data_IF_215249876076
#
_entry.id   IF_215249876076
#
_cell.length_a   1.000
_cell.length_b   1.000
_cell.length_c   1.000
_cell.angle_alpha   90.00
_cell.angle_beta   90.00
_cell.angle_gamma   90.00
#
_symmetry.space_group_name_H-M   'P 1'
#
loop_
_entity.id
_entity.type
_entity.pdbx_description
1 polymer ?
#
# COMPACT_ATOMS: atom_id res chain seq x y z
N UNK A 1 -37.71 22.37 -43.59
CA UNK A 1 -37.33 20.91 -43.16
C UNK A 1 -36.67 20.98 -42.60
N UNK A 2 -36.57 21.37 -41.32
CA UNK A 2 -35.61 21.05 -40.22
C UNK A 2 -35.68 20.06 -39.23
N UNK A 3 -34.99 18.91 -38.96
CA UNK A 3 -35.42 17.69 -38.29
C UNK A 3 -33.73 18.03 -37.25
N UNK A 4 -33.88 18.13 -36.41
CA UNK A 4 -33.39 18.09 -35.19
C UNK A 4 -34.01 18.37 -33.29
N UNK A 5 -34.05 17.08 -32.72
CA UNK A 5 -35.05 16.61 -32.00
C UNK A 5 -34.22 17.39 -30.97
N UNK A 6 -35.32 18.39 -29.55
CA UNK A 6 -34.73 18.72 -28.41
C UNK A 6 -35.77 17.18 -27.58
N UNK A 7 -34.43 17.67 -26.06
CA UNK A 7 -35.31 17.09 -24.66
C UNK A 7 -33.98 16.08 -24.60
N UNK A 8 -33.10 16.28 -23.31
CA UNK A 8 -32.88 16.81 -21.65
C UNK A 8 -33.65 15.11 -20.89
N UNK A 9 -33.02 14.70 -20.21
CA UNK A 9 -33.42 14.21 -19.60
C UNK A 9 -31.92 13.74 -18.44
N UNK A 10 -31.85 14.86 -17.51
CA UNK A 10 -31.23 14.34 -15.79
C UNK A 10 -30.63 12.79 -15.49
N UNK A 11 -29.40 12.89 -15.25
CA UNK A 11 -28.78 12.24 -14.40
C UNK A 11 -28.08 12.91 -12.96
N UNK A 12 -28.75 12.55 -11.84
CA UNK A 12 -27.66 12.91 -11.12
C UNK A 12 -26.74 13.57 -10.22
N UNK A 13 -26.90 14.58 -9.51
CA UNK A 13 -25.90 15.15 -8.46
C UNK A 13 -25.71 13.52 -7.74
N UNK A 14 -24.24 13.60 -7.57
CA UNK A 14 -24.17 12.47 -6.34
C UNK A 14 -22.64 13.37 -5.73
N UNK A 15 -23.38 14.17 -4.93
CA UNK A 15 -21.72 15.31 -3.71
C UNK A 15 -21.25 13.59 -3.08
N UNK A 16 -19.82 13.89 -2.89
CA UNK A 16 -18.77 14.15 -1.90
C UNK A 16 -18.83 13.07 -1.37
N UNK A 17 -17.85 11.80 -1.60
CA UNK A 17 -17.25 11.56 -0.53
C UNK A 17 -15.57 11.57 -1.27
N UNK A 18 -14.83 12.82 -0.78
CA UNK A 18 -13.34 12.81 -0.89
C UNK A 18 -13.02 11.77 0.02
N UNK A 19 -13.44 10.89 0.26
CA UNK A 19 -12.14 10.15 1.08
C UNK A 19 -10.44 10.43 0.93
N UNK A 20 -9.93 11.90 1.29
CA UNK A 20 -8.42 11.72 0.94
C UNK A 20 -7.57 10.48 1.69
N UNK A 21 -6.87 9.68 1.48
CA UNK A 21 -6.23 8.98 2.07
C UNK A 21 -5.82 9.45 2.99
N UNK A 22 -6.40 9.07 4.22
CA UNK A 22 -6.12 8.93 5.34
C UNK A 22 -5.25 7.72 5.49
N UNK A 23 -3.78 8.02 5.19
CA UNK A 23 -2.98 6.65 5.32
C UNK A 23 -3.00 6.40 7.13
N UNK A 24 -3.87 5.32 6.56
CA UNK A 24 -4.07 4.24 8.07
C UNK A 24 -2.71 3.77 8.48
N UNK A 25 -2.51 4.39 9.63
CA UNK A 25 -1.18 3.52 10.58
C UNK A 25 -1.84 2.09 10.55
N UNK A 26 -0.99 1.58 10.04
CA UNK A 26 -1.49 0.30 10.34
C UNK A 26 -0.56 -0.71 11.57
N UNK A 27 -1.21 -0.59 12.07
CA UNK A 27 -0.25 -0.94 13.66
C UNK A 27 -0.93 -2.02 14.67
N UNK A 28 0.02 -3.18 14.56
CA UNK A 28 -0.32 -4.43 14.66
C UNK A 28 0.20 -4.94 16.10
N UNK A 29 -0.05 -5.94 16.41
CA UNK A 29 0.42 -6.47 17.64
C UNK A 29 1.40 -7.97 17.71
N UNK A 30 2.18 -8.21 16.64
CA UNK A 30 3.28 -9.17 16.12
C UNK A 30 3.29 -10.19 17.19
N UNK A 31 3.48 -11.63 17.15
CA UNK A 31 4.20 -12.37 18.20
C UNK A 31 5.81 -12.11 18.13
N UNK A 32 6.72 -12.28 19.27
CA UNK A 32 8.02 -12.20 18.82
C UNK A 32 8.16 -13.45 18.45
N UNK A 33 9.33 -13.11 17.52
CA UNK A 33 10.03 -13.85 16.53
C UNK A 33 8.38 -14.47 15.58
N UNK A 34 7.24 -14.45 15.42
CA UNK A 34 6.32 -14.81 14.83
C UNK A 34 6.53 -13.70 13.54
N UNK A 35 5.79 -14.42 12.27
CA UNK A 35 6.21 -13.38 10.63
C UNK A 35 4.82 -12.90 10.84
N UNK A 36 5.65 -11.22 10.77
CA UNK A 36 4.72 -10.30 10.19
C UNK A 36 4.98 -10.39 8.89
N UNK A 37 3.48 -10.32 7.99
CA UNK A 37 4.16 -9.75 6.46
C UNK A 37 3.06 -9.10 5.93
N UNK A 38 3.81 -8.00 5.22
CA UNK A 38 3.13 -6.91 4.35
C UNK A 38 2.82 -7.66 2.95
N UNK A 39 1.79 -7.51 2.01
CA UNK A 39 1.36 -7.51 0.97
C UNK A 39 0.73 -6.32 0.12
N UNK A 40 1.76 -6.03 -0.71
CA UNK A 40 1.73 -4.71 -1.53
C UNK A 40 1.37 -4.79 -2.76
N UNK A 41 0.25 -4.66 -3.89
CA UNK A 41 -0.11 -4.54 -5.33
C UNK A 41 1.27 -3.68 -5.97
N UNK A 42 1.98 -3.99 -6.56
CA UNK A 42 2.72 -3.25 -7.30
C UNK A 42 2.84 -3.15 -8.92
N UNK A 43 3.75 -2.03 -9.92
CA UNK A 43 3.34 -2.25 -10.99
C UNK A 43 3.04 -2.96 -12.15
N UNK A 44 2.46 -3.06 -12.81
CA UNK A 44 2.60 -4.42 -13.89
C UNK A 44 3.52 -4.24 -15.21
N UNK A 45 4.30 -2.88 -15.09
CA UNK A 45 4.67 -2.83 -16.37
C UNK A 45 6.51 -2.88 -15.68
N UNK A 46 7.37 -3.13 -16.57
CA UNK A 46 8.72 -3.42 -16.06
C UNK A 46 9.17 -4.74 -15.80
N UNK A 47 10.31 -5.15 -15.29
CA UNK A 47 10.86 -6.42 -14.92
C UNK A 47 10.45 -6.00 -12.96
N UNK A 48 9.69 -6.63 -12.50
CA UNK A 48 9.47 -6.91 -10.96
C UNK A 48 10.86 -7.27 -10.14
N UNK A 49 11.81 -8.28 -10.62
CA UNK A 49 12.98 -8.25 -10.19
C UNK A 49 14.24 -7.30 -9.54
N UNK A 50 14.26 -6.47 -10.64
CA UNK A 50 15.49 -5.64 -10.93
C UNK A 50 15.22 -4.11 -11.24
N UNK A 51 13.86 -3.55 -11.46
CA UNK A 51 13.23 -2.18 -11.67
C UNK A 51 12.68 -1.98 -10.56
N UNK A 52 12.34 -2.30 -9.64
CA UNK A 52 11.16 -2.48 -8.13
C UNK A 52 12.00 -2.74 -6.86
N UNK A 53 12.58 -1.65 -6.41
CA UNK A 53 12.78 -1.39 -4.76
C UNK A 53 12.29 -1.68 -3.56
N UNK A 54 11.72 -2.00 -2.48
CA UNK A 54 10.59 -2.20 -2.02
C UNK A 54 11.51 -2.55 -0.72
N UNK A 55 11.40 -1.20 0.14
CA UNK A 55 11.84 -2.30 1.85
C UNK A 55 10.67 -1.36 2.64
N UNK A 56 10.48 -1.51 3.96
CA UNK A 56 9.79 -0.91 5.22
C UNK A 56 10.59 -0.76 6.60
N UNK A 57 9.99 0.23 6.90
CA UNK A 57 11.06 0.47 8.58
C UNK A 57 9.52 0.06 9.30
N UNK A 58 9.99 -0.89 10.51
CA UNK A 58 9.35 -1.50 11.48
C UNK A 58 9.61 -0.41 12.94
N UNK A 59 8.62 0.04 13.35
CA UNK A 59 9.30 1.05 14.51
C UNK A 59 8.29 0.72 16.20
N UNK A 60 8.86 0.41 17.02
CA UNK A 60 8.44 0.10 18.26
C UNK A 60 8.04 1.19 19.45
N UNK A 61 9.00 2.47 19.03
CA UNK A 61 9.47 4.29 19.58
C UNK A 61 10.60 3.89 20.13
N UNK A 62 11.16 2.70 20.37
CA UNK A 62 12.48 2.56 20.89
C UNK A 62 13.28 2.31 20.14
N UNK A 63 13.35 1.52 18.97
CA UNK A 63 14.17 0.77 17.65
C UNK A 63 13.12 1.12 16.70
N UNK A 64 13.60 0.77 15.48
CA UNK A 64 13.39 1.29 14.25
C UNK A 64 14.29 0.09 13.32
N UNK A 65 13.73 -0.96 12.70
CA UNK A 65 14.30 -1.68 11.65
C UNK A 65 13.62 -2.22 10.50
N UNK A 66 14.77 -1.21 9.34
CA UNK A 66 14.66 -1.72 8.39
C UNK A 66 14.95 -3.05 7.72
N UNK A 67 13.58 -3.31 6.68
CA UNK A 67 13.45 -4.77 6.33
C UNK A 67 13.44 -4.49 4.49
N UNK A 68 14.00 -5.16 3.91
CA UNK A 68 13.89 -5.37 2.31
C UNK A 68 12.70 -6.31 1.74
N UNK A 69 11.74 -5.79 0.73
CA UNK A 69 10.79 -6.50 0.33
C UNK A 69 11.33 -7.37 -0.88
N UNK A 70 10.41 -8.06 -1.12
CA UNK A 70 11.21 -8.67 -2.63
C UNK A 70 9.40 -9.11 -3.00
N UNK A 71 9.68 -9.68 -4.43
CA UNK A 71 8.29 -9.86 -5.33
C UNK A 71 8.21 -11.44 -5.31
N UNK A 72 7.09 -11.57 -5.23
CA UNK A 72 6.52 -13.19 -4.99
C UNK A 72 5.81 -13.04 -5.88
N UNK A 73 5.36 -12.95 -7.19
CA UNK A 73 5.06 -13.23 -8.31
C UNK A 73 3.36 -12.85 -8.20
N UNK A 74 2.66 -12.36 -9.36
CA UNK A 74 1.28 -12.17 -9.89
C UNK A 74 1.23 -10.60 -9.47
N UNK A 75 2.03 -9.66 -9.71
CA UNK A 75 2.26 -8.48 -8.96
C UNK A 75 2.12 -8.36 -7.97
N UNK A 76 2.54 -9.03 -7.21
CA UNK A 76 2.98 -9.01 -5.50
C UNK A 76 3.86 -8.65 -4.65
N UNK A 77 4.21 -7.68 -3.87
CA UNK A 77 5.54 -7.46 -3.31
C UNK A 77 5.03 -7.66 -1.98
N UNK A 78 6.15 -8.12 -1.67
CA UNK A 78 6.02 -8.42 -0.25
C UNK A 78 7.15 -8.32 0.71
N UNK A 79 6.62 -7.67 2.46
CA UNK A 79 7.63 -7.38 3.18
C UNK A 79 7.52 -8.27 4.65
N UNK A 80 8.95 -9.35 5.24
CA UNK A 80 8.56 -10.10 6.32
C UNK A 80 9.59 -9.54 7.08
N UNK A 81 8.66 -9.31 8.30
CA UNK A 81 9.71 -8.98 9.55
C UNK A 81 8.60 -9.80 10.66
N UNK A 82 10.46 -10.29 11.42
CA UNK A 82 9.89 -11.09 12.84
C UNK A 82 10.59 -10.03 13.84
N UNK A 83 9.34 -9.73 14.49
CA UNK A 83 9.71 -9.10 15.58
C UNK A 83 10.75 -9.63 16.89
N UNK A 84 11.56 -8.67 16.91
CA UNK A 84 12.75 -9.27 18.54
C UNK A 84 12.21 -8.91 19.85
N UNK A 85 10.99 -8.54 19.76
CA UNK A 85 10.10 -8.16 20.59
C UNK A 85 9.37 -8.09 21.04
N UNK A 86 8.20 -8.42 22.04
CA UNK A 86 6.64 -7.79 21.97
C UNK A 86 6.13 -7.10 22.06
N UNK A 87 5.22 -6.38 21.73
CA UNK A 87 4.16 -5.48 21.75
C UNK A 87 3.85 -4.50 20.37
N UNK A 88 3.74 -3.51 20.64
CA UNK A 88 2.62 -2.48 19.36
C UNK A 88 4.23 -2.15 18.14
N UNK A 89 4.04 -2.33 16.87
CA UNK A 89 5.24 -2.38 15.93
C UNK A 89 3.99 -1.64 15.67
N UNK A 90 4.49 -0.15 14.48
CA UNK A 90 4.02 0.50 13.58
C UNK A 90 4.88 0.19 12.49
N UNK A 91 4.76 0.41 10.88
CA UNK A 91 5.55 0.33 10.10
C UNK A 91 5.39 1.26 8.82
N UNK A 92 5.86 1.77 7.77
CA UNK A 92 5.88 2.69 6.97
C UNK A 92 6.56 2.04 5.45
N UNK A 93 6.13 2.00 4.13
CA UNK A 93 6.62 1.57 3.37
C UNK A 93 7.99 1.91 2.20
N UNK A 94 8.84 1.88 1.72
CA UNK A 94 9.13 3.07 0.85
C UNK A 94 9.47 2.09 -0.88
N UNK A 95 9.58 2.64 -1.70
CA UNK A 95 10.13 2.20 -3.20
C UNK A 95 10.43 3.23 -3.90
N UNK A 96 10.73 2.73 -4.87
CA UNK A 96 11.18 3.85 -6.02
C UNK A 96 9.90 3.75 -7.17
N UNK A 97 8.82 3.34 -7.10
CA UNK A 97 7.33 3.07 -7.15
C UNK A 97 6.21 3.07 -6.42
N UNK A 98 5.85 4.48 -6.57
CA UNK A 98 5.22 5.11 -5.95
C UNK A 98 3.28 4.35 -5.61
N UNK A 99 2.88 2.98 -6.18
CA UNK A 99 2.14 2.09 -5.60
C UNK A 99 2.25 1.37 -4.68
N UNK A 100 3.76 1.33 -4.03
CA UNK A 100 4.55 0.55 -3.10
C UNK A 100 4.90 1.32 -1.86
N UNK A 101 4.79 2.72 -2.11
CA UNK A 101 5.04 3.71 -1.42
C UNK A 101 3.77 4.01 -0.16
N UNK A 102 4.23 3.73 1.18
CA UNK A 102 3.43 4.68 1.98
C UNK A 102 3.72 5.95 2.53
#
# INVERSE_FOLDING_TARGET
MSRWLSVVLLALCSALASAGPGQAEQTEQPEQWGVFEISLPGPADGNPFIDVQLSARFSDGAQTVAVDGFYDGDGVYRVRFMPPRPGRWTWVSQSNRWPLTN
#
